data_IF_947478412655
#
_entry.id   IF_947478412655
#
_cell.length_a   1.000
_cell.length_b   1.000
_cell.length_c   1.000
_cell.angle_alpha   90.00
_cell.angle_beta   90.00
_cell.angle_gamma   90.00
#
_symmetry.space_group_name_H-M   'P 1'
#
loop_
_entity.id
_entity.type
_entity.pdbx_description
1 polymer ?
#
# COMPACT_ATOMS: atom_id res chain seq x y z
N UNK A 1 -32.15 -7.75 7.83
CA UNK A 1 -31.19 -8.37 8.48
C UNK A 1 -30.19 -9.29 6.99
N UNK A 2 -28.97 -8.80 6.80
CA UNK A 2 -28.43 -9.47 5.92
C UNK A 2 -27.98 -10.93 6.02
N UNK A 3 -28.50 -11.83 5.35
CA UNK A 3 -27.85 -12.88 5.38
C UNK A 3 -26.73 -13.66 5.98
N UNK A 4 -26.56 -14.33 7.17
CA UNK A 4 -25.12 -14.97 8.02
C UNK A 4 -24.39 -15.97 6.76
N UNK A 5 -25.40 -16.24 5.99
CA UNK A 5 -24.98 -17.32 4.62
C UNK A 5 -24.65 -16.73 3.62
N UNK A 6 -23.37 -16.86 2.82
CA UNK A 6 -23.44 -16.47 1.19
C UNK A 6 -23.97 -17.31 0.53
N UNK A 7 -25.45 -16.50 -0.37
CA UNK A 7 -25.78 -17.21 -1.35
C UNK A 7 -24.90 -17.61 -2.28
N UNK A 8 -25.10 -18.53 -2.62
CA UNK A 8 -24.12 -19.26 -3.65
C UNK A 8 -24.75 -19.08 -5.21
N UNK A 9 -26.24 -19.86 -4.84
CA UNK A 9 -27.67 -19.95 -5.87
C UNK A 9 -27.12 -18.03 -6.94
N UNK A 10 -27.06 -16.94 -5.70
CA UNK A 10 -27.13 -15.68 -6.26
C UNK A 10 -25.88 -15.82 -7.02
N UNK A 11 -24.79 -16.48 -6.56
CA UNK A 11 -23.68 -15.68 -7.07
C UNK A 11 -23.34 -16.68 -8.34
N UNK A 12 -24.08 -17.50 -8.57
CA UNK A 12 -23.74 -18.06 -10.17
C UNK A 12 -24.59 -17.52 -10.96
N UNK A 13 -25.71 -16.88 -10.55
CA UNK A 13 -26.71 -15.85 -11.14
C UNK A 13 -25.82 -14.42 -11.64
N UNK A 14 -24.18 -14.19 -11.16
CA UNK A 14 -23.82 -12.87 -11.61
C UNK A 14 -23.47 -12.94 -12.84
N UNK A 15 -23.30 -11.82 -13.69
CA UNK A 15 -22.90 -11.77 -14.87
C UNK A 15 -22.12 -10.10 -14.87
N UNK A 16 -20.45 -10.06 -15.76
CA UNK A 16 -20.25 -8.92 -15.89
C UNK A 16 -21.61 -7.87 -16.13
N UNK A 17 -21.44 -6.82 -16.06
CA UNK A 17 -22.61 -5.71 -16.66
C UNK A 17 -23.38 -5.40 -15.08
N UNK A 18 -23.78 -5.95 -14.20
CA UNK A 18 -24.85 -6.00 -13.18
C UNK A 18 -23.61 -5.09 -12.24
N UNK A 19 -24.53 -4.55 -11.56
CA UNK A 19 -24.31 -3.78 -10.14
C UNK A 19 -23.31 -4.57 -9.17
N UNK A 20 -22.59 -4.05 -8.60
CA UNK A 20 -22.32 -4.69 -7.29
C UNK A 20 -22.87 -4.84 -6.06
N UNK A 21 -24.01 -4.16 -6.22
CA UNK A 21 -24.72 -4.27 -4.87
C UNK A 21 -25.53 -5.98 -5.49
N UNK A 22 -25.48 -6.10 -6.11
CA UNK A 22 -25.69 -8.06 -6.59
C UNK A 22 -25.25 -8.60 -5.95
N UNK A 23 -23.71 -8.09 -6.24
CA UNK A 23 -22.41 -9.21 -5.44
C UNK A 23 -22.58 -8.61 -3.77
N UNK A 24 -22.60 -7.81 -3.20
CA UNK A 24 -22.55 -7.79 -2.27
C UNK A 24 -23.76 -8.19 -1.06
N UNK A 25 -25.01 -8.52 -1.72
CA UNK A 25 -26.14 -9.03 -1.49
C UNK A 25 -25.74 -10.57 -1.62
N UNK A 26 -25.18 -11.63 -2.52
CA UNK A 26 -25.09 -12.51 -3.08
C UNK A 26 -23.89 -13.41 -1.39
N UNK A 27 -23.06 -12.29 -1.35
CA UNK A 27 -21.98 -12.05 -0.09
C UNK A 27 -22.41 -11.95 1.42
N UNK A 28 -23.73 -11.68 1.36
CA UNK A 28 -24.03 -11.27 2.54
C UNK A 28 -22.91 -10.43 3.54
N UNK A 29 -23.30 -10.94 5.00
CA UNK A 29 -22.06 -10.65 5.88
C UNK A 29 -20.72 -11.01 5.47
N UNK A 30 -20.28 -11.55 4.42
CA UNK A 30 -18.83 -11.85 3.73
C UNK A 30 -18.33 -10.68 3.00
N UNK A 31 -19.33 -9.65 2.45
CA UNK A 31 -19.25 -8.43 1.92
C UNK A 31 -18.24 -7.54 2.39
N UNK A 32 -17.09 -7.05 2.43
CA UNK A 32 -16.67 -5.43 2.56
C UNK A 32 -16.71 -4.62 1.54
N UNK A 33 -16.79 -3.02 2.06
CA UNK A 33 -16.03 -2.06 0.51
C UNK A 33 -15.04 -1.89 0.37
N UNK A 34 -14.91 -2.38 -1.03
CA UNK A 34 -13.45 -2.17 -1.94
C UNK A 34 -12.84 -1.23 -1.77
N UNK A 35 -11.84 -1.33 -1.21
CA UNK A 35 -10.44 -0.19 -1.15
C UNK A 35 -9.98 0.01 -2.39
N UNK A 36 -8.93 0.90 -2.42
CA UNK A 36 -8.05 1.08 -3.48
C UNK A 36 -7.19 -0.10 -3.46
N UNK A 37 -6.52 -0.69 -2.68
CA UNK A 37 -5.88 -1.80 -2.09
C UNK A 37 -6.31 -3.21 -3.01
N UNK A 38 -7.46 -3.34 -3.34
CA UNK A 38 -8.50 -4.64 -3.33
C UNK A 38 -8.37 -4.09 -4.98
N UNK A 39 -7.97 -3.35 -5.92
CA UNK A 39 -8.03 -3.05 -7.50
C UNK A 39 -9.49 -3.29 -7.85
N UNK A 40 -10.44 -2.96 -7.10
CA UNK A 40 -11.89 -3.86 -7.67
C UNK A 40 -12.16 -4.92 -7.61
N UNK A 41 -11.14 -5.59 -7.28
CA UNK A 41 -10.94 -7.24 -6.91
C UNK A 41 -11.90 -8.04 -5.24
N UNK A 42 -12.92 -8.79 -5.56
CA UNK A 42 -13.40 -9.33 -4.30
C UNK A 42 -13.10 -10.86 -4.61
N UNK A 43 -12.64 -11.07 -3.50
CA UNK A 43 -11.57 -12.45 -3.70
C UNK A 43 -12.25 -13.00 -2.19
N UNK A 44 -13.93 -13.87 -2.38
CA UNK A 44 -14.13 -14.60 -1.21
C UNK A 44 -13.02 -15.25 -0.47
N UNK A 45 -12.59 -15.55 0.58
CA UNK A 45 -12.03 -16.54 1.60
C UNK A 45 -12.68 -17.91 0.97
N UNK A 46 -11.54 -19.28 0.53
CA UNK A 46 -11.77 -20.25 0.01
C UNK A 46 -12.42 -20.95 0.87
N UNK A 47 -12.47 -21.16 2.41
CA UNK A 47 -13.66 -21.54 3.56
C UNK A 47 -15.36 -20.89 3.35
N UNK A 48 -15.17 -19.47 3.04
CA UNK A 48 -16.53 -19.02 2.43
C UNK A 48 -16.90 -19.24 1.17
N UNK A 49 -15.94 -19.57 -0.25
CA UNK A 49 -16.68 -19.95 -1.52
C UNK A 49 -15.06 -20.22 -2.16
N UNK A 50 -14.93 -20.89 -2.44
CA UNK A 50 -14.44 -21.87 -3.37
C UNK A 50 -13.96 -21.64 -4.61
N UNK A 51 -13.03 -21.52 -5.40
CA UNK A 51 -13.46 -20.96 -6.95
C UNK A 51 -13.62 -20.12 -7.48
N UNK A 52 -14.14 -18.67 -6.96
CA UNK A 52 -14.88 -17.68 -7.05
C UNK A 52 -14.15 -15.95 -7.10
N UNK A 53 -14.16 -15.29 -8.11
CA UNK A 53 -13.69 -13.88 -7.78
C UNK A 53 -14.29 -12.78 -8.62
N UNK A 54 -14.56 -12.22 -8.26
CA UNK A 54 -15.37 -10.56 -9.09
C UNK A 54 -14.12 -9.89 -9.20
N UNK A 55 -14.30 -8.62 -10.44
CA UNK A 55 -13.96 -7.61 -10.06
C UNK A 55 -14.48 -6.84 -10.88
N UNK A 56 -14.79 -5.27 -9.60
CA UNK A 56 -15.88 -4.27 -9.56
C UNK A 56 -15.07 -3.06 -10.52
N UNK A 57 -15.61 -2.50 -11.07
CA UNK A 57 -14.79 -1.42 -12.05
C UNK A 57 -15.05 -0.20 -11.38
N UNK A 58 -14.84 0.69 -11.86
CA UNK A 58 -14.68 2.45 -11.11
C UNK A 58 -16.26 2.76 -11.11
N UNK A 59 -17.27 2.42 -12.06
CA UNK A 59 -18.57 2.74 -11.67
C UNK A 59 -19.38 1.81 -10.98
N UNK A 60 -18.42 0.71 -10.26
CA UNK A 60 -19.24 -0.17 -9.24
C UNK A 60 -20.21 -1.00 -10.02
N UNK A 61 -19.49 -1.25 -11.28
CA UNK A 61 -20.83 -2.77 -12.13
C UNK A 61 -19.30 -3.66 -12.00
N UNK A 62 -19.72 -5.19 -12.06
CA UNK A 62 -19.39 -6.09 -12.51
C UNK A 62 -18.69 -6.74 -13.59
N UNK A 63 -17.15 -6.05 -13.78
CA UNK A 63 -16.59 -6.23 -15.08
C UNK A 63 -16.23 -7.56 -15.72
N UNK A 64 -15.92 -8.53 -14.86
CA UNK A 64 -15.26 -9.80 -14.44
C UNK A 64 -15.67 -10.64 -13.38
N UNK A 65 -16.05 -11.80 -13.93
CA UNK A 65 -15.62 -12.99 -13.05
C UNK A 65 -15.17 -14.13 -13.50
N UNK A 66 -14.47 -14.46 -12.23
CA UNK A 66 -13.67 -15.80 -12.36
C UNK A 66 -14.52 -17.29 -12.18
N UNK A 67 -14.45 -18.31 -12.57
CA UNK A 67 -15.06 -19.21 -11.63
C UNK A 67 -14.03 -20.29 -12.10
N UNK A 68 -13.85 -21.36 -11.07
CA UNK A 68 -12.90 -22.38 -11.23
C UNK A 68 -13.59 -23.65 -10.34
N UNK A 69 -12.50 -25.09 -10.45
CA UNK A 69 -13.06 -25.90 -9.90
C UNK A 69 -13.22 -26.32 -8.75
N UNK A 70 -13.19 -25.49 -7.80
CA UNK A 70 -13.66 -25.47 -6.51
C UNK A 70 -14.73 -24.87 -6.25
N UNK A 71 -15.84 -24.10 -7.14
CA UNK A 71 -17.03 -23.34 -7.66
C UNK A 71 -18.27 -24.87 -7.77
N UNK A 72 -19.11 -24.42 -6.60
CA UNK A 72 -20.07 -26.18 -6.52
C UNK A 72 -21.20 -25.69 -7.53
N UNK A 73 -21.43 -25.15 -8.01
CA UNK A 73 -22.80 -24.32 -9.09
C UNK A 73 -22.35 -24.77 -10.24
N UNK A 74 -23.76 -24.91 -11.41
CA UNK A 74 -23.20 -24.84 -12.40
C UNK A 74 -23.25 -22.80 -12.74
N UNK A 75 -23.04 -22.38 -14.22
CA UNK A 75 -22.98 -21.06 -14.33
C UNK A 75 -23.75 -20.64 -15.38
N UNK A 76 -23.91 -19.69 -16.28
CA UNK A 76 -24.69 -19.45 -17.13
C UNK A 76 -25.57 -19.88 -17.21
N UNK A 77 -26.34 -19.34 -16.76
CA UNK A 77 -28.15 -20.02 -16.53
C UNK A 77 -28.17 -21.45 -16.13
N UNK A 78 -27.16 -22.00 -15.77
CA UNK A 78 -27.39 -23.50 -15.41
C UNK A 78 -26.79 -24.31 -17.04
N UNK A 79 -26.47 -23.52 -17.96
CA UNK A 79 -25.99 -24.29 -19.19
C UNK A 79 -24.46 -24.91 -19.01
N UNK A 80 -23.48 -24.09 -17.97
CA UNK A 80 -22.01 -24.48 -17.58
C UNK A 80 -22.05 -24.83 -16.72
N UNK A 81 -21.23 -26.55 -16.27
CA UNK A 81 -20.80 -26.97 -15.40
C UNK A 81 -19.46 -27.45 -15.28
N UNK A 82 -18.22 -27.30 -14.46
CA UNK A 82 -17.21 -27.13 -14.60
C UNK A 82 -16.98 -29.23 -14.38
N UNK A 83 -15.94 -29.61 -15.17
CA UNK A 83 -16.20 -30.93 -15.53
C UNK A 83 -16.54 -31.75 -16.81
N UNK A 84 -17.72 -30.65 -17.19
CA UNK A 84 -18.97 -30.85 -18.57
C UNK A 84 -17.19 -31.03 -19.62
N UNK A 85 -17.44 -31.82 -20.80
CA UNK A 85 -16.92 -32.24 -22.32
C UNK A 85 -17.12 -30.82 -23.13
N UNK A 86 -15.41 -30.72 -23.63
CA UNK A 86 -15.41 -29.36 -25.08
C UNK A 86 -16.36 -29.82 -25.66
N UNK A 87 -17.08 -30.98 -26.17
CA UNK A 87 -17.56 -31.31 -26.88
C UNK A 87 -19.37 -30.75 -26.55
N UNK A 88 -19.92 -30.79 -25.00
CA UNK A 88 -20.85 -30.03 -24.53
C UNK A 88 -21.03 -28.84 -24.42
N UNK A 89 -19.78 -28.19 -24.00
CA UNK A 89 -20.03 -26.88 -24.21
C UNK A 89 -19.66 -25.88 -25.34
N UNK A 90 -19.39 -27.02 -26.75
CA UNK A 90 -19.31 -26.56 -28.05
C UNK A 90 -20.93 -26.78 -28.13
N UNK A 91 -21.94 -27.59 -27.76
CA UNK A 91 -23.13 -27.63 -28.05
C UNK A 91 -24.19 -26.22 -27.44
N UNK A 92 -23.79 -25.87 -26.19
CA UNK A 92 -23.87 -24.52 -25.29
C UNK A 92 -23.78 -23.45 -26.07
N UNK A 93 -22.28 -23.41 -26.42
CA UNK A 93 -21.80 -22.34 -26.78
C UNK A 93 -21.31 -23.02 -28.34
N UNK A 94 -22.45 -22.81 -29.41
CA UNK A 94 -21.72 -22.85 -30.99
C UNK A 94 -20.31 -21.70 -31.37
N UNK A 95 -20.03 -20.57 -30.76
CA UNK A 95 -18.95 -19.62 -31.52
C UNK A 95 -17.95 -20.14 -30.62
N UNK A 96 -17.77 -21.09 -29.61
CA UNK A 96 -16.51 -21.15 -28.91
C UNK A 96 -15.22 -22.01 -29.75
N UNK A 97 -14.49 -20.96 -30.18
CA UNK A 97 -13.51 -20.88 -30.92
C UNK A 97 -11.92 -21.23 -29.86
N UNK A 98 -11.15 -21.87 -30.34
CA UNK A 98 -9.62 -22.23 -29.71
C UNK A 98 -9.17 -20.85 -30.04
N UNK A 99 -8.63 -20.37 -28.86
CA UNK A 99 -7.64 -19.37 -28.63
C UNK A 99 -6.21 -19.61 -28.70
N UNK A 100 -5.87 -20.49 -27.88
CA UNK A 100 -4.42 -20.80 -27.70
C UNK A 100 -4.12 -21.83 -26.65
N UNK A 101 -2.97 -22.42 -26.43
CA UNK A 101 -2.48 -23.18 -25.55
C UNK A 101 -1.61 -22.86 -24.62
N UNK A 102 -1.86 -23.19 -23.44
CA UNK A 102 -1.30 -21.99 -22.28
C UNK A 102 -0.07 -23.56 -21.72
N UNK A 103 1.33 -22.89 -21.34
CA UNK A 103 1.92 -24.27 -20.84
C UNK A 103 1.34 -23.88 -19.47
N UNK A 104 1.13 -25.85 -19.19
CA UNK A 104 1.23 -26.03 -17.65
C UNK A 104 2.07 -26.46 -16.65
N UNK A 105 2.62 -26.50 -15.55
CA UNK A 105 3.33 -27.26 -14.79
C UNK A 105 3.78 -28.55 -15.05
N UNK A 106 2.56 -29.33 -15.48
CA UNK A 106 2.94 -30.71 -15.49
C UNK A 106 2.09 -31.29 -16.84
N UNK A 107 0.99 -30.60 -17.59
CA UNK A 107 0.45 -30.60 -18.84
C UNK A 107 -0.10 -29.38 -19.38
N UNK A 108 -0.06 -29.58 -20.58
CA UNK A 108 -0.91 -27.93 -21.74
C UNK A 108 -2.34 -28.42 -20.96
N UNK A 109 -3.14 -26.41 -20.92
CA UNK A 109 -4.33 -25.86 -20.64
C UNK A 109 -4.51 -25.22 -22.58
N UNK A 110 -6.29 -25.86 -22.72
CA UNK A 110 -6.58 -25.00 -23.80
C UNK A 110 -7.32 -24.05 -23.95
N UNK A 111 -7.45 -22.89 -24.09
CA UNK A 111 -8.33 -21.73 -23.52
C UNK A 111 -8.51 -21.66 -24.84
N UNK A 112 -10.24 -21.58 -24.82
CA UNK A 112 -11.04 -21.44 -25.94
C UNK A 112 -12.15 -19.73 -25.31
N UNK A 113 -12.70 -19.11 -26.64
CA UNK A 113 -12.99 -18.13 -26.32
C UNK A 113 -14.54 -18.09 -26.93
N UNK A 114 -15.46 -17.37 -26.50
CA UNK A 114 -16.52 -16.77 -27.41
C UNK A 114 -16.96 -15.62 -27.02
N UNK A 115 -17.75 -14.56 -28.01
CA UNK A 115 -18.73 -13.69 -27.33
C UNK A 115 -19.99 -13.84 -27.46
N UNK A 116 -20.81 -13.85 -26.07
CA UNK A 116 -22.26 -13.86 -26.07
C UNK A 116 -22.88 -13.16 -26.44
N UNK A 117 -24.22 -13.41 -26.81
CA UNK A 117 -25.44 -12.28 -27.49
C UNK A 117 -25.50 -11.27 -26.89
N UNK A 118 -25.15 -11.32 -25.36
CA UNK A 118 -25.17 -9.72 -24.77
C UNK A 118 -23.79 -9.18 -24.75
N UNK A 119 -23.26 -9.03 -25.65
CA UNK A 119 -21.48 -8.50 -26.06
C UNK A 119 -20.90 -8.58 -24.78
N UNK A 120 -20.86 -9.93 -24.07
CA UNK A 120 -19.67 -10.42 -22.89
C UNK A 120 -18.84 -10.91 -23.90
N UNK A 121 -17.71 -11.13 -23.47
CA UNK A 121 -16.42 -12.44 -23.86
C UNK A 121 -16.49 -13.31 -22.68
N UNK A 122 -16.85 -14.77 -22.96
CA UNK A 122 -16.09 -16.09 -22.34
C UNK A 122 -15.01 -16.30 -22.77
N UNK A 123 -14.21 -16.50 -21.59
CA UNK A 123 -13.36 -17.69 -21.80
C UNK A 123 -13.37 -18.96 -21.53
N UNK A 124 -13.26 -19.96 -21.68
CA UNK A 124 -13.23 -21.30 -21.17
C UNK A 124 -12.03 -21.83 -21.14
N UNK A 125 -11.31 -22.82 -19.93
CA UNK A 125 -10.18 -23.42 -19.96
C UNK A 125 -10.65 -24.71 -19.68
N UNK A 126 -9.38 -25.44 -20.69
CA UNK A 126 -9.89 -27.17 -20.81
C UNK A 126 -8.54 -27.89 -20.60
N UNK A 127 -8.53 -28.56 -19.75
CA UNK A 127 -7.60 -29.71 -19.72
C UNK A 127 -8.01 -31.27 -20.09
N UNK A 128 -8.01 -32.06 -20.96
CA UNK A 128 -8.01 -33.50 -21.01
C UNK A 128 -9.47 -33.53 -21.68
N UNK A 129 -10.11 -32.59 -22.15
CA UNK A 129 -11.39 -31.97 -22.83
C UNK A 129 -12.21 -31.70 -21.98
N UNK A 130 -11.66 -31.51 -20.45
CA UNK A 130 -12.70 -31.12 -19.21
C UNK A 130 -12.83 -29.67 -19.23
N UNK A 131 -13.85 -29.04 -18.86
CA UNK A 131 -13.85 -27.60 -18.32
C UNK A 131 -13.18 -28.05 -17.06
N UNK A 132 -12.15 -26.88 -16.40
CA UNK A 132 -11.44 -26.62 -15.33
C UNK A 132 -12.16 -25.25 -14.84
N UNK A 133 -12.23 -24.12 -15.55
CA UNK A 133 -12.59 -22.91 -15.48
C UNK A 133 -13.32 -21.90 -16.55
N UNK A 134 -13.93 -20.70 -15.96
CA UNK A 134 -14.16 -20.38 -17.04
C UNK A 134 -14.13 -18.86 -17.08
N UNK A 135 -13.98 -17.70 -17.55
CA UNK A 135 -14.10 -16.37 -17.44
C UNK A 135 -15.08 -15.55 -18.30
N UNK A 136 -15.22 -14.47 -17.31
CA UNK A 136 -16.40 -13.83 -18.22
C UNK A 136 -16.10 -12.38 -17.94
N UNK A 137 -16.08 -11.89 -18.76
CA UNK A 137 -15.51 -10.21 -18.98
C UNK A 137 -16.66 -9.13 -19.68
N UNK A 138 -16.75 -8.17 -19.39
CA UNK A 138 -17.50 -6.88 -20.19
C UNK A 138 -16.43 -6.06 -20.56
N UNK A 139 -16.64 -6.15 -22.09
CA UNK A 139 -15.71 -5.18 -22.70
C UNK A 139 -15.18 -3.71 -22.35
N UNK A 140 -16.62 -2.92 -21.67
CA UNK A 140 -16.53 -2.19 -21.67
C UNK A 140 -16.36 -1.54 -19.65
N UNK A 141 -15.78 -2.23 -19.26
CA UNK A 141 -15.52 -2.27 -17.97
C UNK A 141 -14.20 -1.71 -18.03
N UNK A 142 -14.47 -0.31 -16.71
CA UNK A 142 -13.40 0.86 -16.84
C UNK A 142 -13.06 0.10 -15.43
N UNK A 143 -11.33 -0.14 -15.31
CA UNK A 143 -10.31 -0.23 -14.01
C UNK A 143 -9.89 0.96 -14.17
N UNK A 144 -9.70 1.09 -12.62
CA UNK A 144 -8.05 2.20 -12.13
C UNK A 144 -7.46 1.78 -13.42
N UNK A 145 -6.70 2.50 -14.36
CA UNK A 145 -5.78 2.42 -15.39
C UNK A 145 -4.54 1.28 -14.39
N UNK A 146 -4.00 0.05 -14.99
CA UNK A 146 -2.84 -0.39 -14.54
C UNK A 146 -1.70 0.92 -14.77
N UNK A 147 -1.03 1.29 -13.30
CA UNK A 147 -0.30 2.73 -13.44
C UNK A 147 1.14 2.06 -13.95
N UNK A 148 1.30 3.21 -15.08
CA UNK A 148 2.98 2.27 -15.14
C UNK A 148 3.83 2.29 -14.42
N UNK A 149 5.01 1.80 -14.55
CA UNK A 149 6.31 1.11 -14.08
C UNK A 149 6.89 2.98 -13.66
N UNK A 150 7.49 2.80 -12.29
CA UNK A 150 8.17 4.22 -12.17
C UNK A 150 9.41 4.09 -13.27
N UNK A 151 9.33 5.18 -13.86
CA UNK A 151 11.02 4.83 -14.45
C UNK A 151 11.47 5.37 -13.92
N UNK A 152 13.23 4.81 -13.48
CA UNK A 152 14.37 4.55 -12.92
C UNK A 152 14.52 6.34 -12.20
N UNK A 153 14.50 7.16 -11.38
CA UNK A 153 15.29 7.93 -11.00
C UNK A 153 17.18 8.24 -10.97
N UNK A 154 17.68 8.62 -11.78
CA UNK A 154 19.49 8.75 -11.86
C UNK A 154 19.37 9.96 -11.21
N UNK A 155 18.93 9.90 -10.25
CA UNK A 155 19.28 11.25 -9.19
C UNK A 155 20.17 10.44 -7.95
N UNK A 156 21.24 12.06 -7.37
CA UNK A 156 21.78 11.38 -5.94
C UNK A 156 20.69 11.16 -5.11
N UNK A 157 21.04 10.03 -4.48
CA UNK A 157 20.39 9.38 -3.41
C UNK A 157 20.49 10.31 -2.05
N UNK A 158 19.86 10.28 -0.77
CA UNK A 158 20.13 11.31 0.44
C UNK A 158 18.93 12.43 -0.04
N UNK A 159 19.97 13.15 -1.04
CA UNK A 159 20.01 14.73 -1.02
C UNK A 159 18.15 15.68 -1.53
N UNK A 160 18.70 16.50 -0.34
CA UNK A 160 19.70 17.18 -0.23
C UNK A 160 20.22 16.82 1.07
N UNK A 161 19.67 15.33 1.93
CA UNK A 161 20.04 15.32 2.91
C UNK A 161 21.31 14.10 2.67
N UNK A 162 22.31 14.18 3.85
CA UNK A 162 23.48 12.86 4.31
C UNK A 162 22.97 11.77 4.18
N UNK A 163 22.13 12.00 5.10
CA UNK A 163 21.30 10.26 5.57
C UNK A 163 20.42 9.87 5.10
N UNK A 164 20.34 8.88 4.39
CA UNK A 164 18.96 8.43 3.52
C UNK A 164 17.63 8.14 4.26
N UNK A 165 17.90 7.48 5.53
CA UNK A 165 16.94 7.32 6.31
C UNK A 165 15.94 8.75 6.90
N UNK A 166 16.74 9.98 6.95
CA UNK A 166 16.17 11.22 7.24
C UNK A 166 15.34 11.80 6.56
N UNK A 167 15.96 11.38 4.62
CA UNK A 167 15.05 11.68 3.86
C UNK A 167 13.65 10.87 3.69
N UNK A 168 13.67 9.85 4.11
CA UNK A 168 12.07 9.26 4.09
C UNK A 168 11.31 10.13 5.15
N UNK A 169 12.17 10.06 6.63
CA UNK A 169 11.10 11.12 7.59
C UNK A 169 10.74 12.48 6.89
N UNK A 170 11.34 12.90 6.20
CA UNK A 170 10.83 14.16 5.34
C UNK A 170 9.98 13.99 4.30
N UNK A 171 10.10 12.69 3.52
CA UNK A 171 9.02 12.48 2.97
C UNK A 171 7.65 11.69 3.30
N UNK A 172 7.46 11.86 4.20
CA UNK A 172 6.65 10.91 5.43
C UNK A 172 5.99 12.44 5.69
N UNK A 173 6.60 13.41 6.34
CA UNK A 173 6.02 14.45 5.97
C UNK A 173 5.06 15.07 5.12
N UNK A 174 6.29 15.14 4.09
CA UNK A 174 5.40 15.53 2.47
C UNK A 174 4.00 14.53 2.31
N UNK A 175 4.16 13.62 2.63
CA UNK A 175 2.79 12.59 2.28
C UNK A 175 1.81 12.87 3.37
N UNK A 176 2.00 13.09 4.46
CA UNK A 176 0.83 13.58 5.64
C UNK A 176 0.31 15.08 5.40
N UNK A 177 1.39 15.97 5.01
CA UNK A 177 0.56 16.82 4.26
C UNK A 177 0.17 17.01 3.00
N UNK A 178 -0.11 16.05 2.10
CA UNK A 178 -0.35 15.99 0.94
C UNK A 178 0.53 16.88 -0.20
N UNK A 179 1.55 17.00 -0.61
CA UNK A 179 2.19 17.44 -1.26
C UNK A 179 3.27 16.64 -1.92
N UNK A 180 3.07 15.60 -1.36
CA UNK A 180 3.33 14.65 -2.74
C UNK A 180 2.42 13.16 -2.60
N UNK A 181 2.14 12.69 -4.04
CA UNK A 181 1.27 11.82 -4.06
C UNK A 181 1.92 10.68 -4.41
N UNK A 182 2.11 9.53 -3.84
CA UNK A 182 2.52 7.79 -4.11
C UNK A 182 1.83 6.68 -4.19
N UNK A 183 0.42 7.30 -4.29
CA UNK A 183 -0.45 6.39 -4.31
C UNK A 183 -0.78 5.45 -2.60
N UNK A 184 -1.09 4.30 -2.48
CA UNK A 184 -1.30 3.47 -1.76
C UNK A 184 0.24 2.57 -1.89
N UNK A 185 0.61 2.22 -0.48
CA UNK A 185 2.03 0.97 -0.94
C UNK A 185 1.71 0.32 -1.43
N UNK A 186 0.36 -0.65 -1.93
CA UNK A 186 0.56 -1.27 -2.80
C UNK A 186 0.59 -1.09 -4.30
N UNK A 187 0.08 -0.31 -4.37
CA UNK A 187 0.06 0.00 -6.01
C UNK A 187 2.03 1.03 -6.33
N UNK A 188 1.86 1.38 -5.07
CA UNK A 188 3.87 2.09 -5.45
C UNK A 188 4.21 0.61 -5.37
N UNK A 189 4.59 -0.63 -4.56
CA UNK A 189 5.24 -1.39 -4.80
C UNK A 189 5.16 -2.25 -6.11
N UNK A 190 3.83 -2.17 -6.58
CA UNK A 190 3.80 -3.03 -7.74
C UNK A 190 4.09 -1.96 -9.10
N UNK A 191 4.33 -0.97 -8.91
CA UNK A 191 4.64 0.02 -10.26
C UNK A 191 6.55 -0.13 -9.81
N UNK A 192 7.30 0.19 -8.67
CA UNK A 192 8.51 0.30 -8.80
C UNK A 192 9.32 -1.05 -8.97
N UNK A 193 8.22 -2.55 -8.55
CA UNK A 193 8.63 -3.96 -9.34
C UNK A 193 8.04 -4.15 -10.76
N UNK A 194 7.57 -3.31 -11.57
CA UNK A 194 7.07 -3.80 -12.73
C UNK A 194 6.48 -5.29 -12.93
N UNK A 195 5.45 -5.28 -11.93
CA UNK A 195 4.78 -6.40 -11.45
C UNK A 195 3.58 -6.23 -10.19
N UNK A 196 2.44 -7.13 -10.48
CA UNK A 196 1.68 -6.97 -9.12
C UNK A 196 2.23 -7.12 -7.80
N UNK A 197 2.06 -6.11 -6.92
CA UNK A 197 2.67 -6.75 -5.74
C UNK A 197 1.32 -7.94 -4.79
N UNK A 198 1.50 -9.16 -4.22
CA UNK A 198 0.90 -9.81 -3.54
C UNK A 198 1.15 -9.73 -2.03
N UNK A 199 0.04 -9.04 -1.55
CA UNK A 199 0.55 -8.47 0.17
C UNK A 199 0.20 -9.96 1.03
N UNK A 200 0.08 -11.29 0.16
CA UNK A 200 -0.16 -12.36 0.74
C UNK A 200 1.27 -13.31 0.53
N UNK A 201 1.76 -13.43 -0.61
CA UNK A 201 2.26 -14.12 -1.21
C UNK A 201 4.15 -13.20 -0.77
N UNK A 202 3.78 -11.46 -1.36
CA UNK A 202 5.44 -10.77 -1.03
C UNK A 202 5.17 -10.34 0.38
N UNK A 203 4.25 -10.44 1.23
CA UNK A 203 4.51 -9.92 2.60
C UNK A 203 4.94 -11.40 3.85
N UNK A 204 5.62 -12.07 2.63
CA UNK A 204 5.91 -13.32 3.38
C UNK A 204 7.44 -13.17 3.44
N UNK A 205 8.13 -12.00 2.39
CA UNK A 205 9.24 -11.24 2.21
C UNK A 205 9.32 -10.96 4.01
N UNK A 206 10.22 -11.51 4.87
CA UNK A 206 10.68 -10.97 5.76
C UNK A 206 11.84 -9.63 5.58
N UNK A 207 11.40 -8.75 4.76
CA UNK A 207 12.71 -8.24 4.69
C UNK A 207 12.30 -6.66 3.60
N UNK A 208 13.16 -5.71 3.97
CA UNK A 208 13.15 -4.46 3.48
C UNK A 208 13.04 -4.80 1.25
N UNK A 209 12.04 -3.75 0.98
CA UNK A 209 11.68 -4.19 -0.34
C UNK A 209 13.12 -3.10 -1.02
N UNK A 210 14.07 -3.42 -1.22
CA UNK A 210 15.33 -3.32 -1.92
C UNK A 210 14.82 -1.95 -3.10
N UNK A 211 14.67 -2.35 -3.61
CA UNK A 211 14.20 -1.32 -4.78
C UNK A 211 13.32 -0.23 -4.68
N UNK A 212 12.22 -0.63 -3.73
CA UNK A 212 11.45 0.74 -3.34
C UNK A 212 12.22 1.44 -2.38
N UNK A 213 12.66 1.01 -1.91
CA UNK A 213 13.85 1.98 -0.73
C UNK A 213 15.03 3.05 -1.74
N UNK A 214 15.47 2.22 -2.34
CA UNK A 214 16.29 3.18 -3.42
C UNK A 214 15.53 4.12 -4.46
N UNK A 215 14.53 3.85 -4.89
CA UNK A 215 13.48 4.71 -5.72
C UNK A 215 13.10 5.94 -4.74
N UNK A 216 13.06 5.87 -3.09
CA UNK A 216 12.18 6.98 -2.60
C UNK A 216 13.38 7.73 -1.96
N UNK A 217 14.76 7.27 -1.85
CA UNK A 217 15.70 8.15 -1.56
C UNK A 217 16.31 8.96 -2.55
N UNK A 218 16.04 8.61 -3.70
CA UNK A 218 16.31 9.48 -4.96
C UNK A 218 14.87 10.65 -5.51
N UNK A 219 14.00 10.38 -5.14
CA UNK A 219 12.41 11.53 -5.32
C UNK A 219 13.51 12.90 -5.09
N UNK A 220 13.62 13.58 -6.18
CA UNK A 220 13.66 14.99 -6.03
C UNK A 220 12.88 16.20 -4.98
N UNK A 221 13.32 16.87 -4.23
CA UNK A 221 12.52 17.30 -3.18
C UNK A 221 12.74 18.71 -3.81
N UNK A 222 11.77 19.61 -4.13
CA UNK A 222 11.89 21.16 -4.09
C UNK A 222 12.19 22.48 -2.89
N UNK A 223 12.76 23.17 -3.21
CA UNK A 223 12.71 24.11 -2.28
C UNK A 223 11.56 24.76 -1.07
N UNK A 224 10.66 24.56 -2.54
CA UNK A 224 9.33 24.95 -1.72
C UNK A 224 8.25 23.87 -1.19
N UNK A 225 8.73 22.19 -1.12
CA UNK A 225 8.43 21.41 -0.87
C UNK A 225 9.34 21.27 1.14
N UNK A 226 10.31 21.55 0.64
CA UNK A 226 11.58 21.01 1.99
C UNK A 226 10.88 22.88 3.06
N UNK A 227 10.60 23.85 2.21
CA UNK A 227 9.99 24.82 3.28
C UNK A 227 8.47 24.54 3.72
N UNK A 228 8.05 23.76 2.62
CA UNK A 228 6.49 23.62 3.13
C UNK A 228 6.58 22.88 4.66
N UNK A 229 7.57 21.71 5.35
CA UNK A 229 7.52 20.70 6.02
C UNK A 229 7.60 21.70 7.82
N UNK A 230 6.81 21.47 8.50
CA UNK A 230 6.30 22.18 9.49
C UNK A 230 6.44 21.19 10.72
N UNK A 231 6.52 19.74 10.96
CA UNK A 231 6.71 19.00 11.73
C UNK A 231 7.37 17.82 11.03
N UNK A 232 8.54 17.16 12.00
CA UNK A 232 8.66 15.82 11.92
C UNK A 232 8.57 14.63 13.30
N UNK A 233 8.23 13.24 12.87
CA UNK A 233 7.34 12.33 13.38
C UNK A 233 9.05 11.59 13.49
N UNK A 234 10.04 11.14 14.40
CA UNK A 234 11.05 9.68 14.09
C UNK A 234 10.34 8.36 14.72
N UNK A 235 9.28 8.54 14.08
CA UNK A 235 8.63 6.96 14.88
C UNK A 235 8.59 5.84 13.49
N UNK A 236 8.59 4.67 14.14
CA UNK A 236 8.48 3.29 13.60
C UNK A 236 7.42 3.01 12.60
N UNK A 237 6.16 3.73 12.92
CA UNK A 237 4.72 3.54 12.50
C UNK A 237 4.44 4.69 11.51
N UNK A 238 5.95 5.46 11.29
CA UNK A 238 5.33 6.50 9.87
C UNK A 238 5.14 5.67 8.83
N UNK A 239 3.79 5.98 7.71
CA UNK A 239 3.25 6.07 7.00
C UNK A 239 4.43 5.35 5.64
N UNK A 240 5.67 6.48 5.50
CA UNK A 240 6.43 6.03 4.45
C UNK A 240 7.24 4.31 4.61
N UNK A 241 7.11 3.88 5.94
CA UNK A 241 7.90 2.59 5.98
C UNK A 241 7.23 1.51 5.22
N UNK A 242 5.69 1.90 5.35
CA UNK A 242 4.93 0.50 4.35
C UNK A 242 5.36 0.62 2.70
N UNK A 243 5.16 1.64 2.41
CA UNK A 243 5.97 1.89 0.75
C UNK A 243 7.24 0.58 0.92
N UNK A 244 7.63 0.15 1.54
CA UNK A 244 9.14 -0.13 1.63
C UNK A 244 9.27 -1.31 2.23
N UNK A 245 8.29 -1.51 3.40
CA UNK A 245 7.98 -3.16 4.04
C UNK A 245 6.99 -3.01 4.70
N UNK A 246 5.99 -3.35 4.08
CA UNK A 246 5.01 -3.73 5.01
C UNK A 246 4.43 -4.33 5.69
N UNK A 247 4.19 -3.92 7.01
CA UNK A 247 4.16 -4.83 7.87
C UNK A 247 5.28 -4.51 8.96
N UNK A 248 6.86 -4.01 8.70
CA UNK A 248 7.48 -3.76 9.44
C UNK A 248 7.13 -3.26 10.97
N UNK A 249 7.55 -3.76 11.70
CA UNK A 249 6.97 -3.63 13.04
C UNK A 249 7.78 -2.54 14.13
N UNK A 250 8.63 -2.04 13.17
CA UNK A 250 9.53 -0.86 14.26
C UNK A 250 10.69 -1.11 15.07
N UNK A 251 11.13 -2.79 15.08
CA UNK A 251 11.87 -3.15 16.16
C UNK A 251 13.01 -3.24 15.97
N UNK A 252 13.77 -2.96 14.53
CA UNK A 252 14.34 -3.28 13.58
C UNK A 252 15.32 -2.00 13.79
N UNK A 253 16.88 -1.86 13.44
CA UNK A 253 17.64 -0.05 12.94
C UNK A 253 17.67 -0.06 11.78
N UNK A 254 16.76 -0.66 10.39
CA UNK A 254 16.81 -0.64 9.56
C UNK A 254 16.78 1.16 8.79
N UNK A 255 15.50 1.71 9.72
CA UNK A 255 15.29 2.78 9.47
C UNK A 255 15.82 4.43 10.70
N UNK A 256 16.90 3.32 11.27
CA UNK A 256 17.32 4.57 11.96
C UNK A 256 18.00 5.81 11.45
N UNK A 257 18.31 7.32 11.86
CA UNK A 257 18.64 8.29 11.45
C UNK A 257 19.55 8.33 12.30
N UNK A 258 20.74 8.94 11.40
CA UNK A 258 22.41 8.83 12.26
C UNK A 258 22.84 10.17 12.12
N UNK A 259 22.39 10.75 10.68
CA UNK A 259 22.88 12.33 10.56
C UNK A 259 21.42 13.05 10.09
N UNK A 260 21.52 14.54 11.00
CA UNK A 260 20.75 15.37 10.49
C UNK A 260 20.93 16.46 9.62
N UNK A 261 22.21 15.99 8.64
CA UNK A 261 22.77 17.02 7.59
C UNK A 261 21.79 17.22 6.67
N UNK A 262 21.55 18.82 6.76
CA UNK A 262 20.68 19.26 5.69
C UNK A 262 19.38 19.70 6.11
N UNK A 263 18.83 19.43 7.20
CA UNK A 263 17.82 19.65 7.97
C UNK A 263 17.67 21.54 8.01
N UNK A 264 18.60 22.20 7.93
CA UNK A 264 18.39 23.83 7.72
C UNK A 264 17.44 23.92 6.70
N UNK A 265 17.25 23.15 5.89
CA UNK A 265 16.72 23.48 4.51
C UNK A 265 15.15 23.49 4.58
N UNK A 266 14.74 22.81 5.77
CA UNK A 266 13.45 22.87 6.52
C UNK A 266 12.78 24.11 6.87
N UNK A 267 13.15 25.07 6.62
CA UNK A 267 13.35 26.70 6.92
C UNK A 267 11.63 27.11 8.03
N UNK A 268 10.69 26.37 7.78
CA UNK A 268 9.85 26.58 8.43
C UNK A 268 9.20 25.32 9.61
N UNK A 269 10.20 24.48 9.84
CA UNK A 269 10.16 23.27 10.50
C UNK A 269 9.79 23.74 11.92
N UNK A 270 8.62 23.50 12.51
CA UNK A 270 8.39 24.32 14.13
C UNK A 270 8.40 22.52 15.33
N UNK A 271 8.18 21.87 14.94
CA UNK A 271 7.86 20.63 15.52
C UNK A 271 8.59 19.28 15.22
N UNK A 272 9.40 18.96 16.30
CA UNK A 272 10.59 18.03 16.08
C UNK A 272 10.47 16.79 16.89
N UNK A 273 9.69 16.10 16.73
CA UNK A 273 9.27 14.89 18.02
C UNK A 273 10.03 13.70 17.02
N UNK A 274 11.09 12.93 18.48
CA UNK A 274 11.55 11.53 18.22
C UNK A 274 11.21 10.79 19.25
N UNK A 275 10.20 9.45 18.74
CA UNK A 275 10.07 8.85 19.28
C UNK A 275 10.86 7.75 19.85
N UNK A 276 11.95 6.92 18.62
CA UNK A 276 12.15 5.98 18.71
C UNK A 276 12.77 5.73 17.59
N UNK A 277 13.33 6.56 16.35
CA UNK A 277 14.02 6.11 15.09
C UNK A 277 15.20 7.54 14.93
N UNK A 278 15.91 8.36 16.33
CA UNK A 278 17.15 8.94 15.94
C UNK A 278 18.33 8.52 16.81
N UNK A 279 19.38 8.40 15.85
CA UNK A 279 20.59 7.92 16.65
C UNK A 279 21.61 8.87 16.06
N UNK A 280 21.34 10.23 15.78
CA UNK A 280 22.23 11.33 15.59
C UNK A 280 22.94 11.73 16.67
N UNK A 281 24.50 11.56 16.86
CA UNK A 281 25.53 11.64 17.50
C UNK A 281 25.64 13.61 17.48
N UNK A 282 25.26 13.98 16.24
CA UNK A 282 25.26 15.75 16.18
C UNK A 282 23.81 15.90 16.48
N UNK A 283 23.43 17.05 17.19
CA UNK A 283 21.77 17.40 17.07
C UNK A 283 22.07 18.94 16.74
N UNK A 284 23.51 19.79 16.35
CA UNK A 284 23.54 21.12 16.69
C UNK A 284 23.12 21.83 15.53
N UNK A 285 22.62 20.79 14.21
CA UNK A 285 21.71 21.10 13.07
C UNK A 285 20.26 22.13 13.40
N UNK A 286 19.97 21.79 14.72
CA UNK A 286 18.87 21.92 15.37
C UNK A 286 18.90 23.64 15.05
N UNK A 287 20.39 23.75 15.30
CA UNK A 287 20.28 25.83 15.87
C UNK A 287 19.96 26.66 14.63
N UNK A 288 19.89 25.95 13.55
CA UNK A 288 19.66 26.55 12.31
C UNK A 288 18.46 26.90 11.83
N UNK A 289 17.69 26.29 12.68
CA UNK A 289 15.78 26.47 12.50
C UNK A 289 15.68 27.52 13.40
N UNK A 290 14.92 28.27 12.66
CA UNK A 290 14.47 30.00 13.28
C UNK A 290 13.33 29.69 14.05
N UNK A 291 12.33 28.42 13.49
CA UNK A 291 11.03 28.35 13.83
C UNK A 291 10.65 27.26 14.49
N UNK A 292 12.22 26.65 15.36
CA UNK A 292 12.02 25.55 16.05
C UNK A 292 11.07 25.68 17.55
N UNK A 293 9.72 25.31 17.90
CA UNK A 293 9.09 25.70 19.09
C UNK A 293 8.83 24.73 19.70
N UNK A 294 8.97 23.42 19.57
CA UNK A 294 8.82 21.85 20.10
C UNK A 294 9.94 20.89 19.76
N UNK A 295 10.33 20.18 20.74
CA UNK A 295 10.93 19.43 20.63
C UNK A 295 11.28 18.69 21.57
N UNK A 296 10.91 17.33 20.99
CA UNK A 296 10.15 16.13 22.01
C UNK A 296 11.63 15.02 21.88
N UNK A 297 12.69 14.63 22.51
CA UNK A 297 13.53 13.82 22.65
C UNK A 297 13.16 12.14 23.33
N UNK A 298 12.94 11.31 22.25
CA UNK A 298 12.91 9.93 22.73
C UNK A 298 13.74 9.46 23.89
N UNK A 299 13.46 7.97 23.97
CA UNK A 299 14.68 7.41 24.82
C UNK A 299 16.00 6.81 24.10
N UNK A 300 16.99 7.33 25.16
CA UNK A 300 18.47 7.37 24.51
C UNK A 300 19.24 8.89 24.04
N UNK A 301 17.91 9.55 23.43
CA UNK A 301 18.43 11.10 22.67
C UNK A 301 19.00 11.96 24.11
N UNK A 302 20.32 12.32 23.93
CA UNK A 302 20.96 13.35 24.58
C UNK A 302 21.59 14.59 24.18
N UNK A 303 20.68 15.64 24.80
CA UNK A 303 20.85 17.25 23.74
C UNK A 303 21.89 17.83 24.89
N UNK A 304 23.32 18.40 24.46
CA UNK A 304 23.98 19.13 25.55
C UNK A 304 23.16 20.32 25.23
N UNK A 305 23.22 20.49 26.92
CA UNK A 305 22.65 22.01 27.20
C UNK A 305 22.69 23.34 26.68
N UNK A 306 24.33 23.42 26.08
CA UNK A 306 24.26 24.60 25.22
C UNK A 306 23.52 24.26 24.14
N UNK A 307 23.27 23.66 23.32
CA UNK A 307 22.21 23.48 21.89
C UNK A 307 20.67 23.74 22.44
N UNK A 308 20.33 22.97 23.60
CA UNK A 308 18.86 23.40 24.26
C UNK A 308 18.38 24.72 24.58
N UNK A 309 19.76 25.50 24.82
CA UNK A 309 19.76 27.25 25.41
C UNK A 309 19.72 28.05 24.23
N UNK A 310 20.53 27.52 23.04
CA UNK A 310 20.60 28.50 21.89
C UNK A 310 19.23 28.28 21.15
N UNK A 311 18.51 27.62 20.87
CA UNK A 311 17.36 27.15 20.44
C UNK A 311 16.41 28.81 20.38
N UNK A 312 16.41 29.80 19.12
CA UNK A 312 15.94 31.13 19.59
C UNK A 312 14.47 31.06 19.89
N UNK A 313 13.38 30.47 18.79
CA UNK A 313 11.81 29.68 19.00
C UNK A 313 11.80 29.25 20.58
N UNK A 314 11.84 28.37 21.00
CA UNK A 314 12.06 27.00 21.64
C UNK A 314 10.38 27.47 22.99
N UNK A 315 9.53 26.91 22.69
CA UNK A 315 8.54 27.27 23.64
C UNK A 315 8.01 25.53 24.77
N UNK A 316 8.53 24.37 24.01
CA UNK A 316 8.14 23.17 24.26
C UNK A 316 9.44 22.24 24.54
N UNK A 317 9.40 22.16 25.52
CA UNK A 317 10.84 20.70 25.55
C UNK A 317 10.39 20.09 26.12
N UNK A 318 10.74 18.38 25.62
CA UNK A 318 10.26 17.03 26.57
C UNK A 318 11.00 16.17 26.09
N UNK A 319 11.28 15.38 27.10
CA UNK A 319 12.30 14.30 27.25
C UNK A 319 12.10 13.26 27.88
N UNK A 320 12.94 11.87 27.97
CA UNK A 320 12.64 11.10 29.22
C UNK A 320 13.51 11.43 30.34
N UNK A 321 12.77 11.27 31.82
CA UNK A 321 13.68 11.66 32.88
C UNK A 321 15.85 11.03 33.08
N UNK A 322 15.75 10.03 32.58
CA UNK A 322 17.14 9.50 32.44
C UNK A 322 17.94 10.49 31.43
N UNK A 323 17.35 10.85 30.42
CA UNK A 323 17.97 11.73 29.62
C UNK A 323 17.83 13.05 29.24
N UNK A 324 17.20 13.50 30.92
CA UNK A 324 17.20 15.22 31.22
C UNK A 324 18.53 15.73 31.02
N UNK A 325 18.65 17.03 30.93
CA UNK A 325 19.18 17.91 30.84
C UNK A 325 19.53 18.03 32.39
N UNK A 326 20.75 18.45 32.79
CA UNK A 326 21.43 19.06 33.94
C UNK A 326 20.42 20.42 34.93
N UNK A 327 20.02 19.82 36.10
CA UNK A 327 19.11 21.00 36.89
C UNK A 327 19.37 22.28 36.51
N UNK A 328 20.53 23.18 36.61
CA UNK A 328 20.74 24.34 35.44
C UNK A 328 20.43 24.60 34.64
N UNK A 329 20.15 23.60 33.45
CA UNK A 329 19.73 24.22 32.13
C UNK A 329 18.71 23.76 32.41
N UNK A 330 17.89 23.09 33.07
CA UNK A 330 16.11 23.21 33.32
C UNK A 330 15.73 24.21 33.61
N UNK A 331 16.16 24.81 34.75
CA UNK A 331 15.83 26.23 35.10
C UNK A 331 15.80 27.48 34.26
N UNK A 332 16.97 27.46 33.65
CA UNK A 332 17.44 28.26 32.48
C UNK A 332 16.19 28.24 31.32
N UNK A 333 15.91 26.93 31.23
CA UNK A 333 14.50 26.79 30.14
C UNK A 333 13.57 27.25 30.71
N UNK A 334 13.43 27.23 32.13
CA UNK A 334 11.45 27.43 32.34
C UNK A 334 11.96 28.89 32.51
N UNK A 335 13.48 29.19 33.02
CA UNK A 335 13.56 31.33 32.86
C UNK A 335 12.83 31.90 31.61
N UNK A 336 13.47 31.05 30.75
CA UNK A 336 12.96 31.68 29.27
C UNK A 336 12.04 31.24 28.57
N UNK A 337 10.85 31.04 29.46
CA UNK A 337 9.61 30.53 29.07
C UNK A 337 9.19 29.03 29.06
N UNK A 338 10.13 28.34 28.61
CA UNK A 338 9.87 26.69 28.13
C UNK A 338 9.02 25.99 28.68
N UNK A 339 8.54 25.59 28.68
CA UNK A 339 7.21 24.25 28.89
C UNK A 339 8.79 23.22 29.09
N UNK A 340 8.68 22.48 30.14
CA UNK A 340 9.59 21.45 30.24
C UNK A 340 8.51 20.29 30.53
N UNK A 341 8.62 19.02 29.64
CA UNK A 341 7.66 17.76 30.38
C UNK A 341 9.05 16.77 30.43
N UNK A 342 9.30 16.21 31.50
CA UNK A 342 9.70 14.82 31.74
C UNK A 342 8.57 13.47 31.97
N UNK A 343 9.46 12.56 31.01
CA UNK A 343 8.14 11.58 31.23
C UNK A 343 9.01 10.07 31.39
#
# INVERSE_FOLDING_TARGET
MPSDTVDIEALAQLRPGMPVLRLSQALGTHWRPLTSDDEGWVRPARDVVGGFSARVDIHGIIGHLNIHAAFPKPVMDDRLQLGMTLQAVKGEYPTLAFLQDIAGVSQTLQLYGASTADGMKLTALFRDERLLGLQLFYPDAIYVAEMPALAPLDLPAGAPFTDLNFKLVVLDALLEARLIDLGNASQFLSRVLGRPYDPRGDSQWPHKCQAAYDYLVRILLTPDQLSAVTALCFDGGNAIYDYIWPGWSGETDDFHVRSLEGIEQLTHLRDFNDIALLEANDLSPLLRLPDLRSLDLGLGTKLPAAILLGLPALERFACHEDDAPDRVALEALKAKGVKVRLY
#
